data_IF_604673285760
#
_entry.id   IF_604673285760
#
_cell.length_a   1.000
_cell.length_b   1.000
_cell.length_c   1.000
_cell.angle_alpha   90.00
_cell.angle_beta   90.00
_cell.angle_gamma   90.00
#
_symmetry.space_group_name_H-M   'P 1'
#
loop_
_entity.id
_entity.type
_entity.pdbx_description
1 polymer ?
#
# COMPACT_ATOMS: atom_id res chain seq x y z
N UNK A 1 6.64 -22.74 12.48
CA UNK A 1 6.35 -22.34 11.14
C UNK A 1 6.67 -23.18 10.10
N UNK A 2 5.45 -23.68 9.50
CA UNK A 2 5.81 -24.94 8.52
C UNK A 2 7.03 -23.87 7.07
N UNK A 3 7.68 -24.57 6.97
CA UNK A 3 8.67 -23.64 5.68
C UNK A 3 8.11 -23.91 4.43
N UNK A 4 7.83 -22.44 3.82
CA UNK A 4 6.74 -22.73 2.31
C UNK A 4 7.50 -23.71 1.51
N UNK A 5 6.97 -24.41 1.04
CA UNK A 5 7.15 -25.64 -0.17
C UNK A 5 7.90 -24.90 -1.08
N UNK A 6 8.82 -25.75 -1.21
CA UNK A 6 10.15 -25.87 -2.52
C UNK A 6 9.48 -25.65 -3.69
N UNK A 7 7.66 -25.99 -4.11
CA UNK A 7 7.14 -26.07 -5.39
C UNK A 7 5.62 -25.73 -4.81
N UNK A 8 4.62 -25.38 -5.53
CA UNK A 8 3.58 -25.08 -5.21
C UNK A 8 2.75 -24.21 -6.76
N UNK A 9 2.18 -25.75 -6.87
CA UNK A 9 1.50 -24.18 -8.52
C UNK A 9 2.20 -24.04 -9.46
N UNK A 10 3.00 -24.43 -9.61
CA UNK A 10 4.37 -23.98 -10.64
C UNK A 10 5.15 -23.35 -10.14
N UNK A 11 4.90 -22.69 -9.35
CA UNK A 11 5.94 -21.67 -8.49
C UNK A 11 7.16 -22.14 -7.72
N UNK A 12 8.17 -21.93 -7.74
CA UNK A 12 9.57 -23.04 -7.14
C UNK A 12 10.14 -21.78 -6.71
N UNK A 13 10.86 -21.80 -4.91
CA UNK A 13 11.61 -20.97 -4.56
C UNK A 13 13.33 -21.40 -5.24
N UNK A 14 13.78 -19.97 -5.74
CA UNK A 14 14.79 -19.69 -6.22
C UNK A 14 16.06 -19.69 -5.52
N UNK A 15 16.07 -18.89 -4.43
CA UNK A 15 16.93 -18.26 -3.54
C UNK A 15 16.34 -18.45 -2.30
N UNK A 16 16.92 -18.64 -1.14
CA UNK A 16 16.77 -18.19 0.02
C UNK A 16 16.01 -18.99 1.03
N UNK A 17 14.87 -18.57 1.96
CA UNK A 17 14.10 -19.27 2.25
C UNK A 17 14.57 -20.29 2.79
N UNK A 18 13.97 -21.95 2.54
CA UNK A 18 14.23 -23.23 3.00
C UNK A 18 15.16 -23.74 2.15
N UNK A 19 15.83 -22.85 1.05
CA UNK A 19 17.23 -23.49 0.67
C UNK A 19 18.50 -22.98 1.63
N UNK A 20 18.25 -22.58 2.25
CA UNK A 20 19.02 -21.89 3.62
C UNK A 20 18.38 -22.20 5.01
N UNK A 21 19.60 -21.70 5.21
CA UNK A 21 19.01 -21.06 7.12
C UNK A 21 17.79 -20.41 7.50
N UNK A 22 16.73 -20.74 8.15
CA UNK A 22 15.47 -19.74 7.65
C UNK A 22 15.87 -18.69 9.29
N UNK A 23 15.53 -17.71 9.22
CA UNK A 23 15.74 -16.79 10.31
C UNK A 23 15.31 -15.57 10.05
N UNK A 24 14.42 -14.72 10.69
CA UNK A 24 14.05 -13.93 11.33
C UNK A 24 15.32 -12.29 10.98
N UNK A 25 16.29 -12.50 10.26
CA UNK A 25 16.68 -11.56 10.22
C UNK A 25 16.86 -10.30 9.50
N UNK A 26 17.54 -9.04 9.25
CA UNK A 26 17.81 -8.18 8.36
C UNK A 26 18.33 -8.60 6.76
N UNK A 27 18.82 -9.67 6.93
CA UNK A 27 19.71 -10.36 5.76
C UNK A 27 18.91 -11.60 4.95
N UNK A 28 17.63 -11.73 5.74
CA UNK A 28 16.97 -12.66 5.14
C UNK A 28 16.25 -12.43 3.52
N UNK A 29 16.37 -13.55 2.70
CA UNK A 29 16.07 -13.12 1.56
C UNK A 29 14.85 -14.54 1.14
N UNK A 30 13.96 -14.43 0.19
CA UNK A 30 13.00 -15.26 -0.29
C UNK A 30 13.07 -14.76 -1.81
N UNK A 31 13.61 -16.12 -2.88
CA UNK A 31 13.02 -15.50 -3.79
C UNK A 31 12.17 -16.62 -4.86
N UNK A 32 11.27 -16.03 -5.10
CA UNK A 32 10.06 -17.01 -5.96
C UNK A 32 10.04 -16.39 -7.20
N UNK A 33 9.72 -17.91 -8.11
CA UNK A 33 9.28 -17.64 -9.55
C UNK A 33 7.98 -18.95 -9.88
N UNK A 34 7.21 -18.07 -10.56
CA UNK A 34 6.66 -18.58 -11.37
C UNK A 34 6.49 -18.30 -13.03
N UNK A 35 6.99 -19.26 -13.91
CA UNK A 35 6.96 -19.49 -15.73
C UNK A 35 6.68 -20.29 -15.93
N UNK A 36 5.86 -19.89 -17.05
CA UNK A 36 4.78 -20.61 -18.19
C UNK A 36 5.24 -19.81 -19.97
N UNK A 37 4.74 -20.79 -20.50
CA UNK A 37 5.43 -20.20 -22.22
C UNK A 37 5.24 -18.40 -22.23
N UNK A 38 4.17 -17.83 -21.77
CA UNK A 38 4.14 -16.33 -21.85
C UNK A 38 4.27 -15.33 -20.74
N UNK A 39 4.35 -16.32 -19.41
CA UNK A 39 4.60 -15.18 -18.42
C UNK A 39 5.47 -15.45 -17.49
N UNK A 40 6.49 -14.89 -17.10
CA UNK A 40 7.22 -14.47 -15.71
C UNK A 40 6.33 -13.89 -14.36
N UNK A 41 6.84 -14.61 -13.80
CA UNK A 41 6.41 -13.72 -12.41
C UNK A 41 7.33 -14.30 -11.23
N UNK A 42 8.09 -12.97 -10.38
CA UNK A 42 8.99 -13.34 -9.43
C UNK A 42 8.20 -12.99 -8.38
N UNK A 43 8.66 -12.98 -7.12
CA UNK A 43 8.32 -12.48 -5.74
C UNK A 43 10.21 -12.66 -5.17
N UNK A 44 10.21 -11.21 -4.99
CA UNK A 44 11.21 -10.65 -3.90
C UNK A 44 10.63 -10.78 -2.32
N UNK A 45 11.18 -11.15 -1.47
CA UNK A 45 11.15 -10.92 -0.06
C UNK A 45 12.33 -9.94 0.64
N UNK A 46 11.91 -8.49 0.42
CA UNK A 46 12.94 -7.53 1.21
C UNK A 46 12.41 -7.11 2.51
N UNK A 47 13.60 -6.79 3.06
CA UNK A 47 13.59 -5.89 4.46
C UNK A 47 13.81 -4.79 4.63
N UNK A 48 14.20 -4.13 3.40
CA UNK A 48 14.76 -3.13 3.51
C UNK A 48 14.10 -2.39 2.07
N UNK A 49 13.52 -1.31 2.01
CA UNK A 49 13.36 -0.86 0.57
C UNK A 49 14.83 -0.45 -0.06
N UNK A 50 16.00 0.04 0.58
CA UNK A 50 16.94 0.33 -0.33
C UNK A 50 17.83 -0.87 0.79
N UNK A 51 18.71 -1.39 0.06
CA UNK A 51 19.86 -2.12 0.69
C UNK A 51 20.79 -2.83 -0.47
N UNK A 52 21.97 -2.98 -0.05
CA UNK A 52 22.60 -4.08 -1.08
C UNK A 52 21.84 -5.12 -1.81
N UNK A 53 21.17 -5.90 -1.04
CA UNK A 53 20.51 -6.73 -1.75
C UNK A 53 19.29 -6.38 -2.73
N UNK A 54 18.45 -4.81 -2.72
CA UNK A 54 17.53 -4.08 -3.15
C UNK A 54 18.52 -4.07 -4.79
N UNK A 55 19.44 -3.36 -4.48
CA UNK A 55 20.46 -2.75 -5.33
C UNK A 55 20.93 -4.15 -6.49
N UNK A 56 21.27 -5.51 -5.89
CA UNK A 56 21.37 -6.86 -6.94
C UNK A 56 19.96 -7.14 -7.60
N UNK A 57 18.67 -6.14 -6.78
CA UNK A 57 17.47 -7.14 -7.86
C UNK A 57 16.99 -6.07 -9.17
N UNK A 58 17.62 -4.31 -8.55
CA UNK A 58 17.62 -3.43 -9.62
C UNK A 58 18.49 -3.33 -10.75
N UNK A 59 20.01 -4.48 -10.50
CA UNK A 59 20.69 -5.12 -11.49
C UNK A 59 19.88 -6.09 -12.33
N UNK A 60 19.28 -6.83 -11.89
CA UNK A 60 18.46 -7.97 -12.24
C UNK A 60 17.65 -7.42 -13.40
N UNK A 61 16.80 -6.09 -13.06
CA UNK A 61 15.91 -5.25 -14.16
C UNK A 61 16.94 -4.98 -15.04
N UNK A 62 18.26 -4.00 -14.81
CA UNK A 62 19.08 -3.25 -15.85
C UNK A 62 19.22 -4.37 -17.14
N UNK A 63 19.92 -5.53 -16.55
CA UNK A 63 20.49 -6.99 -17.15
C UNK A 63 19.73 -7.33 -17.67
N UNK A 64 18.58 -7.94 -16.86
CA UNK A 64 18.02 -9.43 -17.55
C UNK A 64 16.36 -8.83 -18.34
N UNK A 65 15.54 -9.61 -18.04
CA UNK A 65 14.31 -9.13 -18.89
C UNK A 65 13.46 -8.07 -18.10
N UNK A 66 13.11 -7.33 -18.44
CA UNK A 66 12.14 -5.72 -18.15
C UNK A 66 10.86 -6.62 -18.09
N UNK A 67 9.94 -5.78 -17.11
CA UNK A 67 9.28 -6.08 -16.48
C UNK A 67 8.03 -5.33 -16.86
N UNK A 68 6.99 -5.89 -17.74
CA UNK A 68 5.62 -5.38 -17.42
C UNK A 68 5.05 -4.60 -16.87
N UNK A 69 5.37 -4.81 -15.62
CA UNK A 69 4.50 -4.65 -14.27
C UNK A 69 4.89 -5.04 -13.40
N UNK A 70 5.48 -3.62 -11.90
CA UNK A 70 6.13 -4.19 -10.72
C UNK A 70 5.53 -3.78 -9.75
N UNK A 71 4.96 -4.39 -8.73
CA UNK A 71 4.14 -3.83 -7.54
C UNK A 71 5.28 -4.11 -6.25
N UNK A 72 5.15 -2.78 -5.98
CA UNK A 72 5.77 -2.31 -4.76
C UNK A 72 5.72 -2.50 -3.32
N UNK A 73 6.03 -2.95 -2.48
CA UNK A 73 4.97 -3.22 -1.47
C UNK A 73 6.29 -2.55 -0.42
N UNK A 74 6.24 -1.24 0.89
CA UNK A 74 7.57 -1.21 2.00
C UNK A 74 6.57 -0.49 3.38
N UNK A 75 6.99 -0.75 4.59
CA UNK A 75 6.76 -0.06 5.50
C UNK A 75 7.86 -0.30 6.69
N UNK A 76 6.49 -1.06 6.94
CA UNK A 76 6.56 -2.34 8.63
C UNK A 76 8.58 -1.94 9.20
N UNK A 77 8.87 -2.79 7.77
CA UNK A 77 10.77 -3.11 8.19
C UNK A 77 11.92 -2.04 8.59
N UNK A 78 11.46 -1.47 7.49
CA UNK A 78 12.42 -0.18 7.47
C UNK A 78 11.80 0.94 8.50
N UNK A 79 10.55 0.84 9.45
CA UNK A 79 10.50 2.12 9.64
C UNK A 79 10.43 1.44 11.40
N UNK A 80 10.62 0.32 11.16
CA UNK A 80 10.82 -0.19 13.09
C UNK A 80 11.99 -0.84 13.19
N UNK A 81 12.51 -1.47 12.30
CA UNK A 81 13.97 -2.25 12.61
C UNK A 81 15.34 -1.60 12.49
N UNK A 82 15.42 -0.77 11.93
CA UNK A 82 16.79 0.17 11.01
C UNK A 82 17.19 0.88 12.34
N UNK A 83 16.31 1.80 12.49
CA UNK A 83 16.99 2.95 14.07
C UNK A 83 15.44 3.09 14.55
N UNK A 84 16.01 3.78 15.30
CA UNK A 84 14.67 4.45 16.41
C UNK A 84 14.48 5.81 15.59
N UNK A 85 15.07 6.65 14.87
CA UNK A 85 14.74 7.97 14.07
C UNK A 85 14.27 7.38 12.39
N UNK A 86 13.41 6.54 12.47
CA UNK A 86 13.45 6.14 11.20
C UNK A 86 12.27 7.38 9.91
N UNK A 87 12.70 8.19 10.46
CA UNK A 87 11.84 9.38 9.49
C UNK A 87 12.98 9.76 8.37
N UNK A 88 14.02 10.03 8.50
CA UNK A 88 15.09 10.18 7.67
C UNK A 88 15.50 9.69 7.05
N UNK A 89 16.00 8.22 7.43
CA UNK A 89 16.65 6.83 6.72
C UNK A 89 15.56 6.53 6.09
N UNK A 90 14.04 6.54 6.34
CA UNK A 90 13.25 5.97 5.66
C UNK A 90 12.78 6.80 4.01
N UNK A 91 12.79 8.60 4.48
CA UNK A 91 12.57 9.40 3.29
C UNK A 91 13.99 9.16 2.07
N UNK A 92 14.91 8.90 2.81
CA UNK A 92 16.06 8.73 1.90
C UNK A 92 16.21 7.90 1.09
N UNK A 93 16.18 6.27 1.73
CA UNK A 93 16.35 5.22 1.20
C UNK A 93 14.96 5.35 0.07
N UNK A 94 13.67 5.78 0.23
CA UNK A 94 12.58 6.20 -0.57
C UNK A 94 13.06 6.68 -1.91
N UNK A 95 13.90 7.52 -1.53
CA UNK A 95 14.39 8.70 -3.08
C UNK A 95 15.38 8.21 -4.04
N UNK A 96 16.63 7.80 -3.18
CA UNK A 96 17.26 6.22 -3.92
C UNK A 96 16.94 5.70 -4.53
N UNK A 97 15.93 4.56 -3.66
CA UNK A 97 14.97 3.56 -4.44
C UNK A 97 14.33 3.75 -6.16
N UNK A 98 13.57 5.09 -5.55
CA UNK A 98 12.90 5.22 -6.20
C UNK A 98 13.71 5.97 -7.98
N UNK A 99 14.74 6.66 -7.36
CA UNK A 99 15.49 7.50 -8.62
C UNK A 99 16.76 5.81 -9.47
N UNK A 100 16.62 5.11 -8.89
CA UNK A 100 17.55 3.97 -9.17
C UNK A 100 16.33 3.06 -9.77
N UNK A 101 15.43 2.69 -9.35
CA UNK A 101 13.93 2.13 -10.56
C UNK A 101 13.62 2.60 -11.15
N UNK A 102 13.70 3.99 -11.37
CA UNK A 102 13.20 5.00 -12.51
C UNK A 102 14.35 4.47 -14.09
N UNK A 103 15.44 4.73 -13.47
CA UNK A 103 16.81 4.39 -14.73
C UNK A 103 16.65 2.49 -14.42
N UNK A 104 16.23 1.80 -14.08
CA UNK A 104 16.46 0.45 -14.46
C UNK A 104 15.22 -0.30 -15.09
N UNK A 105 14.48 0.75 -15.25
CA UNK A 105 12.89 0.04 -16.13
C UNK A 105 12.70 1.03 -17.02
N UNK A 106 12.02 0.54 -18.49
CA UNK A 106 11.49 0.67 -19.09
C UNK A 106 10.43 1.98 -19.02
N UNK A 107 10.23 3.07 -19.35
CA UNK A 107 9.22 3.93 -19.37
C UNK A 107 7.51 3.18 -19.23
N UNK A 108 7.77 2.23 -20.02
CA UNK A 108 6.15 1.65 -20.35
C UNK A 108 5.88 0.46 -19.47
N UNK A 109 7.14 0.29 -18.65
CA UNK A 109 6.92 -0.69 -16.86
C UNK A 109 5.91 0.81 -16.19
N UNK A 110 4.52 -0.43 -15.78
CA UNK A 110 3.67 -0.37 -14.77
C UNK A 110 4.33 -0.35 -13.63
N UNK A 111 4.56 0.91 -12.58
CA UNK A 111 5.11 0.60 -11.44
C UNK A 111 3.78 0.82 -10.98
N UNK A 112 3.46 0.21 -9.07
CA UNK A 112 2.18 0.37 -8.70
C UNK A 112 2.79 0.57 -7.03
N UNK A 113 3.00 1.14 -5.98
CA UNK A 113 3.08 1.24 -5.35
C UNK A 113 2.14 1.51 -4.09
N UNK A 114 2.28 0.17 -3.26
CA UNK A 114 1.15 0.24 -2.22
C UNK A 114 1.58 0.12 -1.09
N UNK A 115 0.88 1.18 -0.15
CA UNK A 115 0.62 1.93 1.17
C UNK A 115 0.33 0.23 2.20
N UNK A 116 1.11 0.29 3.15
CA UNK A 116 0.80 -0.86 4.11
C UNK A 116 -0.31 -0.59 4.59
N UNK A 117 -0.93 -1.72 4.76
CA UNK A 117 -1.88 -1.87 5.56
C UNK A 117 -2.17 -1.30 7.05
N UNK A 118 -3.60 -1.65 7.70
CA UNK A 118 -3.79 -0.89 9.12
C UNK A 118 -3.35 -2.13 9.72
N UNK A 119 -2.30 -1.77 10.98
CA UNK A 119 -1.16 -2.55 11.99
C UNK A 119 -2.51 -2.49 12.83
N UNK A 120 -2.37 -3.33 13.31
CA UNK A 120 -3.07 -3.58 14.85
C UNK A 120 -2.13 -2.71 16.47
N UNK A 121 -3.04 -2.98 17.65
CA UNK A 121 -2.21 -2.40 18.68
C UNK A 121 -1.26 -3.14 19.34
N UNK A 122 -1.68 -4.09 19.23
CA UNK A 122 -0.63 -5.70 20.05
C UNK A 122 0.20 -5.68 18.56
N UNK A 123 1.41 -5.67 18.32
CA UNK A 123 2.47 -6.20 17.32
C UNK A 123 2.92 -7.45 17.46
N UNK A 124 3.54 -8.25 16.97
CA UNK A 124 4.33 -9.30 16.87
C UNK A 124 5.02 -9.38 15.54
N UNK A 125 6.07 -9.94 15.75
CA UNK A 125 6.89 -10.21 15.08
C UNK A 125 8.85 -9.84 14.91
N UNK A 126 9.00 -10.46 14.45
CA UNK A 126 10.46 -10.62 14.12
C UNK A 126 11.37 -9.52 13.38
N UNK A 127 10.25 -8.63 12.81
CA UNK A 127 10.71 -7.29 12.27
C UNK A 127 11.12 -6.28 14.02
N UNK A 128 10.16 -6.45 14.45
CA UNK A 128 10.75 -5.28 15.64
C UNK A 128 11.74 -5.71 16.11
N UNK A 129 12.31 -4.31 16.64
CA UNK A 129 13.67 -4.83 17.62
C UNK A 129 12.96 -4.63 19.29
N UNK A 130 13.37 -5.13 19.94
CA UNK A 130 12.78 -5.17 21.54
C UNK A 130 12.96 -3.84 21.65
N UNK A 131 11.76 -3.42 22.58
CA UNK A 131 10.98 -2.35 23.57
C UNK A 131 10.56 -1.46 23.43
N UNK A 132 10.67 -0.75 22.07
CA UNK A 132 9.61 0.87 22.54
C UNK A 132 9.09 1.26 21.23
N UNK A 133 8.82 0.70 20.27
CA UNK A 133 8.38 0.86 19.13
C UNK A 133 6.96 0.67 19.12
N UNK A 134 6.37 -0.72 19.68
CA UNK A 134 5.06 -1.21 19.23
C UNK A 134 3.87 -0.52 19.70
N UNK A 135 3.80 0.43 20.34
CA UNK A 135 2.23 1.46 20.01
C UNK A 135 2.16 2.18 19.56
N UNK A 136 3.79 2.79 19.07
CA UNK A 136 3.43 3.91 18.20
C UNK A 136 3.37 3.33 16.67
N UNK A 137 3.99 2.33 16.19
CA UNK A 137 4.25 1.79 15.32
C UNK A 137 2.89 2.29 14.46
N UNK A 138 1.66 1.90 14.32
CA UNK A 138 0.34 2.29 14.27
C UNK A 138 -0.09 3.70 13.17
N UNK A 139 0.51 4.53 13.72
CA UNK A 139 0.68 5.92 13.71
C UNK A 139 1.83 6.10 12.84
N UNK A 140 2.78 5.86 13.03
CA UNK A 140 4.30 5.97 12.04
C UNK A 140 3.80 5.38 10.53
N UNK A 141 3.20 4.22 10.87
CA UNK A 141 2.52 3.55 9.59
C UNK A 141 2.10 4.72 8.52
N UNK A 142 0.70 5.60 9.07
CA UNK A 142 0.02 6.48 8.46
C UNK A 142 0.60 7.67 8.13
N UNK A 143 1.62 8.21 8.73
CA UNK A 143 2.79 9.29 8.23
C UNK A 143 3.62 8.67 7.39
N UNK A 144 4.15 7.30 7.11
CA UNK A 144 5.17 6.46 6.49
C UNK A 144 4.78 6.85 5.15
N UNK A 145 2.70 5.95 5.12
CA UNK A 145 2.27 5.95 4.12
C UNK A 145 2.25 7.13 3.11
N UNK A 146 1.53 8.11 3.89
CA UNK A 146 1.52 9.37 3.22
C UNK A 146 2.42 9.68 3.04
N UNK A 147 3.94 10.05 3.16
CA UNK A 147 5.04 10.35 2.63
C UNK A 147 5.32 9.81 1.26
N UNK A 148 5.21 8.13 1.16
CA UNK A 148 5.86 7.23 0.75
C UNK A 148 4.86 7.30 -0.71
N UNK A 149 3.89 7.12 -0.09
CA UNK A 149 2.85 7.63 -1.38
C UNK A 149 2.73 9.10 -2.13
N UNK A 150 2.80 9.69 -1.59
CA UNK A 150 3.33 11.43 -2.32
C UNK A 150 4.39 11.59 -2.89
N UNK A 151 5.58 10.75 -2.29
CA UNK A 151 6.78 10.68 -3.16
C UNK A 151 6.14 10.05 -4.28
N UNK A 152 5.70 8.44 -4.33
CA UNK A 152 5.47 7.89 -5.41
C UNK A 152 4.67 8.23 -6.54
N UNK A 153 3.93 9.29 -6.70
CA UNK A 153 2.52 9.93 -7.28
C UNK A 153 4.00 11.28 -8.54
N UNK A 154 4.50 11.88 -7.26
CA UNK A 154 5.79 12.97 -7.45
C UNK A 154 6.55 11.94 -9.04
N UNK A 155 6.87 10.77 -8.09
CA UNK A 155 8.06 10.26 -9.59
C UNK A 155 7.10 9.40 -10.41
N UNK A 156 5.90 9.68 -10.69
CA UNK A 156 4.72 9.18 -11.67
C UNK A 156 4.32 7.61 -11.40
N UNK A 157 4.37 6.96 -10.56
CA UNK A 157 4.34 5.90 -10.45
C UNK A 157 2.61 5.81 -9.93
N UNK A 158 1.73 4.87 -9.91
CA UNK A 158 0.83 4.54 -9.36
C UNK A 158 0.43 4.36 -7.96
N UNK A 159 -0.53 4.65 -7.55
CA UNK A 159 -0.44 4.52 -6.01
C UNK A 159 -1.44 3.85 -5.58
N UNK A 160 -1.39 2.67 -5.14
CA UNK A 160 -2.59 1.52 -4.67
C UNK A 160 -2.98 1.76 -3.17
N UNK A 161 -3.61 2.04 -2.41
CA UNK A 161 -4.08 2.91 -0.87
C UNK A 161 -4.46 1.29 -0.28
N UNK A 162 -4.25 0.22 0.11
CA UNK A 162 -4.93 -0.27 0.99
C UNK A 162 -5.04 -0.15 2.53
N UNK A 163 -4.22 0.66 2.86
CA UNK A 163 -4.36 1.59 3.92
C UNK A 163 -6.11 1.69 4.20
N UNK A 164 -6.55 2.26 2.85
CA UNK A 164 -7.76 2.68 2.83
C UNK A 164 -8.78 1.96 2.91
N UNK A 165 -8.23 1.03 1.84
CA UNK A 165 -9.55 0.06 1.02
C UNK A 165 -9.39 -1.56 2.47
N UNK A 166 -8.66 -1.49 3.55
CA UNK A 166 -8.93 -2.31 4.50
C UNK A 166 -9.43 -1.84 5.93
N UNK A 167 -9.33 -0.48 5.89
CA UNK A 167 -9.64 0.16 7.28
C UNK A 167 -10.88 -0.15 7.99
N UNK A 168 -11.94 -0.66 7.17
CA UNK A 168 -13.18 -1.77 7.40
C UNK A 168 -13.09 -3.29 7.35
N UNK A 169 -11.73 -3.46 6.97
CA UNK A 169 -11.70 -5.06 7.07
C UNK A 169 -10.73 -5.63 7.99
N UNK A 170 -10.84 -5.20 9.58
CA UNK A 170 -9.98 -5.04 10.59
C UNK A 170 -10.03 -6.63 11.34
N UNK A 171 -11.13 -7.29 10.79
CA UNK A 171 -11.29 -8.76 11.41
C UNK A 171 -10.53 -9.74 10.67
N UNK A 172 -10.07 -9.77 9.22
CA UNK A 172 -9.12 -10.14 8.61
C UNK A 172 -7.70 -10.34 8.89
N UNK A 173 -7.39 -9.25 9.79
CA UNK A 173 -5.96 -9.40 10.41
C UNK A 173 -5.65 -10.57 11.01
N UNK A 174 -4.69 -10.83 11.05
CA UNK A 174 -3.95 -11.83 12.13
C UNK A 174 -3.45 -11.22 13.53
N UNK A 175 -3.61 -12.16 14.49
CA UNK A 175 -3.76 -11.90 15.73
C UNK A 175 -2.04 -11.14 15.92
N UNK A 176 -1.21 -11.86 14.93
CA UNK A 176 -0.05 -10.82 15.59
C UNK A 176 -0.15 -9.16 15.06
N UNK A 177 -1.36 -8.77 14.83
CA UNK A 177 -1.39 -7.21 14.20
C UNK A 177 -0.62 -6.46 13.11
N UNK A 178 -0.20 -7.70 12.14
CA UNK A 178 0.28 -7.01 10.96
C UNK A 178 0.09 -8.15 10.07
N UNK A 179 0.02 -9.53 10.08
CA UNK A 179 -0.45 -10.39 8.42
C UNK A 179 -2.17 -10.53 8.46
N UNK A 180 -2.17 -10.48 7.38
CA UNK A 180 -3.88 -10.65 7.09
C UNK A 180 -3.81 -12.21 6.65
N UNK A 181 -5.16 -12.85 6.66
CA UNK A 181 -5.80 -13.51 6.23
C UNK A 181 -5.56 -13.92 4.64
N UNK A 182 -6.07 -15.32 4.19
CA UNK A 182 -6.30 -15.30 2.62
C UNK A 182 -7.37 -14.95 2.34
N UNK A 183 -8.51 -14.32 3.18
CA UNK A 183 -9.59 -13.60 2.41
C UNK A 183 -9.20 -12.40 1.59
N UNK A 184 -8.00 -11.78 2.50
CA UNK A 184 -7.61 -10.68 2.32
C UNK A 184 -6.48 -10.25 1.47
N UNK A 185 -5.46 -11.26 1.47
CA UNK A 185 -5.05 -11.54 0.26
C UNK A 185 -5.68 -11.81 -1.05
N UNK A 186 -7.00 -12.46 -1.18
CA UNK A 186 -7.52 -12.53 -2.57
C UNK A 186 -7.77 -11.47 -2.78
N UNK A 187 -8.31 -10.28 -1.64
CA UNK A 187 -8.84 -9.15 -2.55
C UNK A 187 -7.90 -8.15 -2.74
N UNK A 188 -6.80 -8.25 -2.00
CA UNK A 188 -5.60 -7.27 -2.30
C UNK A 188 -5.19 -8.20 -4.13
N UNK A 189 -4.77 -9.14 -4.16
CA UNK A 189 -4.72 -9.77 -5.39
C UNK A 189 -5.83 -8.97 -6.84
N UNK A 190 -7.15 -9.24 -6.17
CA UNK A 190 -7.99 -8.54 -6.98
C UNK A 190 -7.63 -7.14 -7.50
N UNK A 191 -7.67 -6.34 -5.96
CA UNK A 191 -6.95 -5.23 -6.42
C UNK A 191 -6.12 -4.90 -7.39
N UNK A 192 -4.62 -5.00 -7.15
CA UNK A 192 -3.77 -5.17 -7.95
C UNK A 192 -4.08 -5.36 -9.44
N UNK A 193 -5.08 -6.91 -9.73
CA UNK A 193 -4.87 -7.22 -11.35
C UNK A 193 -6.37 -6.21 -11.88
N UNK A 194 -7.21 -5.54 -10.57
CA UNK A 194 -8.06 -4.50 -11.48
C UNK A 194 -7.32 -3.10 -11.86
N UNK A 195 -6.23 -2.48 -11.14
CA UNK A 195 -5.65 -1.17 -11.18
C UNK A 195 -4.66 -1.74 -12.57
N UNK A 196 -4.13 -3.20 -13.11
CA UNK A 196 -3.23 -3.04 -14.04
C UNK A 196 -4.27 -3.75 -15.26
N UNK A 197 -5.40 -3.83 -15.10
CA UNK A 197 -6.58 -4.24 -16.23
C UNK A 197 -7.10 -2.49 -16.99
N UNK A 198 -7.38 -1.65 -15.44
CA UNK A 198 -7.24 -0.50 -15.95
C UNK A 198 -6.47 0.25 -16.53
N UNK A 199 -4.90 0.31 -16.10
CA UNK A 199 -3.75 1.06 -16.89
C UNK A 199 -3.66 0.32 -18.16
N UNK A 200 -3.52 -1.13 -18.58
CA UNK A 200 -3.87 -1.32 -20.19
C UNK A 200 -4.55 -1.28 -20.75
N UNK A 201 -5.80 -0.94 -20.18
CA UNK A 201 -7.41 -0.26 -20.85
C UNK A 201 -7.68 -1.93 -20.96
N UNK A 202 -7.65 -2.82 -20.33
CA UNK A 202 -8.18 -4.30 -20.42
C UNK A 202 -9.79 -4.53 -19.91
N UNK A 203 -10.90 -4.64 -20.26
CA UNK A 203 -11.84 -4.74 -19.70
C UNK A 203 -12.64 -5.69 -19.15
N UNK A 204 -12.37 -5.78 -17.90
CA UNK A 204 -12.82 -6.78 -16.86
C UNK A 204 -13.68 -7.76 -17.28
N UNK A 205 -14.20 -9.14 -17.43
CA UNK A 205 -15.46 -9.36 -17.65
C UNK A 205 -16.66 -9.16 -16.16
N UNK A 206 -16.15 -9.16 -15.49
CA UNK A 206 -16.80 -9.02 -13.75
C UNK A 206 -15.58 -7.76 -12.85
N UNK A 207 -16.03 -6.75 -13.08
CA UNK A 207 -15.69 -5.52 -12.03
C UNK A 207 -16.06 -5.97 -10.67
N UNK A 208 -14.64 -6.00 -9.44
CA UNK A 208 -15.14 -5.73 -8.54
C UNK A 208 -15.72 -4.70 -7.62
N UNK A 209 -17.16 -5.13 -7.55
CA UNK A 209 -17.90 -4.71 -6.92
C UNK A 209 -17.39 -4.29 -5.44
N UNK A 210 -17.37 -2.95 -4.74
CA UNK A 210 -16.92 -2.81 -3.65
C UNK A 210 -17.68 -3.07 -2.94
N UNK A 211 -17.77 -3.87 -2.24
CA UNK A 211 -18.81 -4.56 -1.11
C UNK A 211 -19.24 -3.44 -0.49
N UNK A 212 -20.58 -2.96 -0.44
CA UNK A 212 -20.83 -1.55 -0.10
C UNK A 212 -22.16 -1.07 -0.71
N UNK A 213 -22.79 -1.54 -2.12
CA UNK A 213 -23.49 -1.54 -2.31
C UNK A 213 -24.77 -2.62 -2.51
N UNK A 214 -25.97 -2.68 -1.19
CA UNK A 214 -27.20 -3.31 -1.86
C UNK A 214 -27.73 -2.21 -2.48
N UNK A 215 -27.55 -2.69 -4.13
CA UNK A 215 -28.84 -2.09 -5.11
C UNK A 215 -30.01 -3.06 -5.05
N UNK A 216 -30.98 -2.73 -4.34
CA UNK A 216 -32.45 -3.55 -4.79
C UNK A 216 -32.38 -2.86 -6.36
N UNK A 217 -32.88 -4.49 -6.73
CA UNK A 217 -32.53 -4.44 -8.02
C UNK A 217 -33.55 -3.27 -9.05
N UNK A 218 -32.82 -2.93 -10.01
CA UNK A 218 -33.73 -2.70 -11.38
C UNK A 218 -32.36 -3.21 -12.93
N UNK A 219 -32.89 -4.10 -13.35
CA UNK A 219 -31.98 -4.31 -14.67
C UNK A 219 -31.96 -3.06 -15.66
N UNK A 220 -31.14 -2.27 -16.36
CA UNK A 220 -31.18 -1.86 -17.38
C UNK A 220 -29.23 -1.72 -17.92
N UNK A 221 -29.69 -2.06 -19.51
CA UNK A 221 -28.79 -2.15 -20.77
C UNK A 221 -27.99 -0.95 -20.44
N UNK A 222 -26.73 -1.41 -20.68
CA UNK A 222 -25.22 -0.65 -21.24
C UNK A 222 -26.10 0.42 -21.99
N UNK A 223 -25.49 1.52 -21.94
CA UNK A 223 -24.83 2.40 -22.73
C UNK A 223 -24.00 3.19 -22.07
N UNK A 224 -22.80 3.65 -23.25
CA UNK A 224 -21.61 4.50 -23.27
C UNK A 224 -22.52 6.37 -22.76
N UNK A 225 -21.63 6.83 -21.76
CA UNK A 225 -21.65 8.62 -21.55
C UNK A 225 -20.40 8.68 -21.33
N UNK A 226 -19.91 9.41 -22.67
CA UNK A 226 -19.06 10.94 -22.64
C UNK A 226 -20.27 11.74 -21.89
N UNK A 227 -19.97 12.70 -21.16
CA UNK A 227 -20.05 14.41 -21.16
C UNK A 227 -19.59 14.74 -19.78
N UNK A 228 -18.64 15.88 -20.28
CA UNK A 228 -18.62 17.10 -20.47
C UNK A 228 -19.83 17.70 -19.62
N UNK A 229 -19.24 18.53 -18.75
CA UNK A 229 -20.83 19.90 -18.75
C UNK A 229 -20.88 20.76 -17.22
N UNK A 230 -20.65 21.57 -17.14
CA UNK A 230 -20.84 22.69 -15.99
C UNK A 230 -22.75 23.03 -16.02
N UNK A 231 -23.31 22.63 -14.52
CA UNK A 231 -24.63 23.46 -13.96
C UNK A 231 -24.37 24.20 -13.01
N UNK A 232 -24.21 25.42 -12.73
CA UNK A 232 -25.02 26.24 -10.95
C UNK A 232 -25.94 26.33 -10.91
N UNK A 233 -26.12 26.57 -9.23
CA UNK A 233 -26.95 27.72 -8.56
C UNK A 233 -27.21 26.47 -7.67
N UNK A 234 -27.26 27.28 -6.35
CA UNK A 234 -27.86 28.99 -5.62
C UNK A 234 -28.09 28.58 -4.48
N UNK A 235 -27.75 30.00 -3.76
CA UNK A 235 -27.75 30.26 -2.27
C UNK A 235 -29.16 30.21 -2.03
N UNK A 236 -29.24 29.60 -0.54
CA UNK A 236 -30.11 30.54 0.79
C UNK A 236 -29.97 29.88 1.73
N UNK A 237 -29.55 31.55 2.57
CA UNK A 237 -29.52 31.22 3.98
C UNK A 237 -30.95 31.37 4.86
N UNK A 238 -31.00 31.11 6.06
CA UNK A 238 -31.44 31.53 7.21
C UNK A 238 -31.39 30.74 8.50
N UNK A 239 -31.14 31.77 9.31
CA UNK A 239 -30.41 31.32 10.91
C UNK A 239 -31.51 30.95 11.35
N UNK A 240 -31.31 30.34 12.56
CA UNK A 240 -31.95 30.31 14.18
C UNK A 240 -31.06 29.71 15.04
N UNK A 241 -30.90 30.74 15.90
CA UNK A 241 -29.72 30.17 17.26
C UNK A 241 -30.40 29.76 18.13
N UNK A 242 -29.54 28.48 19.29
CA UNK A 242 -29.49 28.11 20.19
C UNK A 242 -28.75 27.21 20.56
N UNK A 243 -27.76 27.71 22.01
CA UNK A 243 -26.83 26.88 22.39
C UNK A 243 -26.25 25.80 22.24
N UNK A 244 -25.21 25.48 22.82
CA UNK A 244 -24.05 24.34 22.32
C UNK A 244 -24.04 22.72 22.80
N UNK A 245 -24.86 21.89 21.74
CA UNK A 245 -24.86 20.75 22.16
C UNK A 245 -23.65 19.98 21.37
N UNK A 246 -22.93 19.72 21.44
CA UNK A 246 -21.92 18.62 20.68
C UNK A 246 -22.52 17.76 19.64
N UNK A 247 -22.66 18.41 18.38
CA UNK A 247 -23.04 17.52 17.12
C UNK A 247 -21.73 17.24 16.69
N UNK A 248 -21.86 15.74 16.84
CA UNK A 248 -21.14 14.72 16.33
C UNK A 248 -21.68 15.27 14.68
N UNK A 249 -21.34 15.72 13.53
CA UNK A 249 -21.13 16.29 11.92
C UNK A 249 -20.00 14.62 11.77
N UNK A 250 -21.68 13.40 11.14
CA UNK A 250 -21.57 12.72 10.40
C UNK A 250 -20.34 13.22 9.39
N UNK A 251 -19.06 11.81 9.17
CA UNK A 251 -18.44 12.51 7.80
C UNK A 251 -18.96 11.90 6.83
N UNK A 252 -19.37 12.71 6.10
CA UNK A 252 -20.19 12.52 5.12
C UNK A 252 -19.47 11.66 3.89
N UNK A 253 -19.85 10.49 3.72
CA UNK A 253 -19.28 9.67 2.67
C UNK A 253 -19.36 9.59 1.15
N UNK A 254 -18.70 11.33 0.65
CA UNK A 254 -18.40 11.18 -0.52
C UNK A 254 -17.97 10.12 -1.02
N UNK A 255 -18.37 9.45 -2.25
CA UNK A 255 -18.13 8.67 -3.15
C UNK A 255 -16.71 9.13 -4.19
N UNK A 256 -15.43 8.84 -2.87
CA UNK A 256 -14.31 9.45 -3.31
C UNK A 256 -14.09 8.09 -4.99
N UNK A 257 -14.06 8.33 -5.76
CA UNK A 257 -13.87 8.01 -6.87
C UNK A 257 -11.96 8.22 -7.42
N UNK A 258 -11.42 8.37 -6.12
CA UNK A 258 -9.74 8.50 -6.28
C UNK A 258 -8.47 7.89 -5.44
N UNK A 259 -9.43 6.64 -5.20
CA UNK A 259 -8.53 5.64 -4.45
C UNK A 259 -7.63 4.53 -5.12
N UNK A 260 -7.81 4.92 -6.58
CA UNK A 260 -7.18 3.76 -7.37
C UNK A 260 -6.94 5.22 -8.88
N UNK A 261 -5.19 5.41 -8.71
CA UNK A 261 -5.46 6.47 -9.74
C UNK A 261 -3.59 6.46 -10.64
N UNK A 262 -4.99 6.18 -12.02
CA UNK A 262 -4.42 5.84 -12.97
C UNK A 262 -2.96 7.47 -13.73
N UNK A 263 -2.10 7.46 -14.36
CA UNK A 263 -1.48 8.34 -15.01
C UNK A 263 -2.41 9.25 -15.62
N UNK A 264 -3.17 9.58 -15.84
CA UNK A 264 -4.39 10.10 -16.42
C UNK A 264 -5.43 10.93 -15.88
N UNK A 265 -5.94 10.58 -14.88
CA UNK A 265 -6.49 11.11 -14.05
C UNK A 265 -6.40 11.94 -12.36
N UNK A 266 -5.98 13.16 -12.84
CA UNK A 266 -4.81 13.68 -11.18
C UNK A 266 -5.86 14.62 -10.65
N UNK A 267 -6.19 14.61 -9.30
CA UNK A 267 -6.34 15.81 -8.24
C UNK A 267 -5.75 15.20 -6.90
N UNK A 268 -5.34 16.38 -6.39
CA UNK A 268 -4.33 16.01 -5.21
C UNK A 268 -4.83 14.56 -4.08
N UNK A 269 -4.07 14.15 -3.38
CA UNK A 269 -4.32 13.31 -2.47
C UNK A 269 -4.67 14.09 -1.26
N UNK A 270 -6.26 13.22 -0.37
CA UNK A 270 -6.47 13.84 0.47
C UNK A 270 -6.08 13.38 1.75
N UNK A 271 -5.52 13.69 3.04
CA UNK A 271 -5.07 12.83 4.27
C UNK A 271 -6.36 12.94 4.56
N UNK A 272 -6.06 11.29 5.51
CA UNK A 272 -7.18 10.68 6.14
C UNK A 272 -6.91 11.48 7.68
N UNK A 273 -6.08 12.26 7.95
CA UNK A 273 -6.19 12.65 9.41
C UNK A 273 -7.50 13.51 10.01
N UNK A 274 -7.52 12.62 11.28
CA UNK A 274 -7.99 12.96 12.43
C UNK A 274 -7.31 12.65 14.25
N UNK A 275 -7.02 13.87 14.65
CA UNK A 275 -5.97 13.57 15.43
C UNK A 275 -5.09 12.69 16.01
N UNK A 276 -3.69 13.06 15.78
CA UNK A 276 -2.47 12.52 16.86
C UNK A 276 -2.54 12.81 18.55
N UNK A 277 -3.24 12.03 19.35
CA UNK A 277 -2.50 12.06 20.84
C UNK A 277 -1.54 12.89 20.94
N UNK A 278 -1.28 14.11 21.35
CA UNK A 278 0.26 14.52 21.61
C UNK A 278 0.43 13.96 23.39
N UNK A 279 1.22 12.98 22.87
CA UNK A 279 2.05 12.26 23.84
C UNK A 279 3.46 12.79 23.87
N UNK A 280 4.08 13.93 24.15
CA UNK A 280 5.47 14.71 24.54
C UNK A 280 5.21 14.74 25.91
N UNK A 281 5.70 14.43 27.22
CA UNK A 281 5.99 14.52 28.21
C UNK A 281 7.61 14.89 28.38
N UNK A 282 8.14 16.01 27.80
CA UNK A 282 9.88 16.69 28.21
C UNK A 282 9.07 17.14 29.69
N UNK A 283 9.96 16.60 30.68
CA UNK A 283 10.38 17.36 31.94
C UNK A 283 12.14 17.88 31.92
N UNK A 284 11.76 19.08 31.15
CA UNK A 284 13.28 19.40 31.68
C UNK A 284 13.56 21.01 32.25
N UNK A 285 13.10 20.52 33.82
CA UNK A 285 13.61 22.09 34.43
C UNK A 285 15.11 22.38 34.42
N UNK A 286 14.77 23.49 34.22
CA UNK A 286 16.36 24.34 34.37
C UNK A 286 16.36 25.51 35.81
N UNK A 287 16.96 25.14 36.12
CA UNK A 287 17.66 25.97 37.33
C UNK A 287 16.15 26.93 38.64
#
# INVERSE_FOLDING_TARGET
ICSPPRFFEQDCLVEGGCLGQMHNGTEYKEVRQFQSAHHLVRFYFVTCIYSHYMKSILEDFRHGLKPDLVFVNSCVWDISRYSCSWVDDYKENLRKFFDELREALPEETLVVWNLTMPLGERIKGGFLVPEHKAPQLRYDVIEANFYSGTLADAYGMDVLDLHFQFRFSLHHRMKDGVHWNAVAHRKITSLLLQHAAEAWGVILPCPVTVYGERKSGVTHTCRKIFCTSRIKCGLLVSKLSAGPLHRFEPYQEYTHQHVMRSRHARHHYAPYTQHRPFYYGYNGGYY
#
